data_IF_901858403535
#
_entry.id   IF_901858403535
#
_cell.length_a   1.000
_cell.length_b   1.000
_cell.length_c   1.000
_cell.angle_alpha   90.00
_cell.angle_beta   90.00
_cell.angle_gamma   90.00
#
_symmetry.space_group_name_H-M   'P 1'
#
loop_
_entity.id
_entity.type
_entity.pdbx_description
1 polymer ?
#
# COMPACT_ATOMS: atom_id res chain seq x y z
N UNK A 1 -19.38 -8.33 17.70
CA UNK A 1 -19.35 -9.68 16.36
C UNK A 1 -20.52 -9.64 15.44
N UNK A 2 -21.84 -9.38 16.05
CA UNK A 2 -23.07 -9.47 15.50
C UNK A 2 -22.85 -8.23 13.89
N UNK A 3 -21.89 -7.33 13.83
CA UNK A 3 -21.71 -6.29 12.70
C UNK A 3 -20.77 -6.69 12.00
N UNK A 4 -19.63 -7.72 12.30
CA UNK A 4 -18.91 -7.89 11.58
C UNK A 4 -19.44 -8.91 10.42
N UNK A 5 -20.80 -10.29 11.09
CA UNK A 5 -21.32 -11.03 10.31
C UNK A 5 -22.22 -10.22 9.37
N UNK A 6 -22.87 -8.94 9.56
CA UNK A 6 -23.15 -8.71 8.46
C UNK A 6 -22.65 -7.77 7.52
N UNK A 7 -21.51 -7.23 7.67
CA UNK A 7 -20.69 -7.03 6.48
C UNK A 7 -20.02 -8.14 5.45
N UNK A 8 -19.65 -9.37 6.10
CA UNK A 8 -19.41 -10.68 5.07
C UNK A 8 -20.33 -11.15 4.51
N UNK A 9 -21.76 -11.00 5.35
CA UNK A 9 -23.01 -11.37 4.55
C UNK A 9 -23.57 -10.23 3.39
N UNK A 10 -22.96 -8.81 3.40
CA UNK A 10 -23.47 -8.45 2.46
C UNK A 10 -22.23 -8.47 1.36
N UNK A 11 -21.17 -8.67 1.74
CA UNK A 11 -19.99 -8.63 0.24
C UNK A 11 -20.21 -10.24 -0.41
N UNK A 12 -20.50 -11.31 0.86
CA UNK A 12 -21.19 -12.79 -0.05
C UNK A 12 -22.59 -12.46 -1.13
N UNK A 13 -23.07 -11.62 -0.86
CA UNK A 13 -24.58 -10.97 -1.51
C UNK A 13 -24.21 -10.53 -2.69
N UNK A 14 -23.01 -9.23 -2.99
CA UNK A 14 -22.56 -8.60 -4.15
C UNK A 14 -21.64 -9.58 -4.32
N UNK A 15 -21.12 -10.97 -4.22
CA UNK A 15 -20.42 -11.77 -5.09
C UNK A 15 -21.28 -12.73 -5.62
N UNK A 16 -22.63 -12.70 -5.39
CA UNK A 16 -23.59 -13.57 -6.42
C UNK A 16 -24.62 -13.32 -7.82
N UNK A 17 -24.02 -11.85 -7.35
CA UNK A 17 -25.11 -11.01 -8.44
C UNK A 17 -24.14 -10.50 -9.84
N UNK A 18 -22.38 -10.88 -10.10
CA UNK A 18 -22.00 -10.21 -11.13
C UNK A 18 -21.79 -11.79 -12.13
N UNK A 19 -22.63 -12.01 -12.36
CA UNK A 19 -22.71 -13.06 -13.82
C UNK A 19 -22.24 -12.06 -14.56
N UNK A 20 -21.17 -11.94 -15.42
CA UNK A 20 -20.23 -10.76 -16.20
C UNK A 20 -21.16 -12.04 -17.26
N UNK A 21 -22.02 -11.09 -18.36
CA UNK A 21 -22.60 -11.39 -19.32
C UNK A 21 -21.58 -11.33 -20.77
N UNK A 22 -20.06 -12.15 -20.52
CA UNK A 22 -19.43 -12.26 -21.66
C UNK A 22 -19.97 -13.30 -22.76
N UNK A 23 -20.61 -12.46 -23.73
CA UNK A 23 -21.08 -13.04 -25.17
C UNK A 23 -19.82 -13.73 -26.15
N UNK A 24 -18.74 -13.96 -25.86
CA UNK A 24 -17.32 -14.54 -25.67
C UNK A 24 -17.19 -15.39 -25.03
N UNK A 25 -17.37 -16.73 -24.96
CA UNK A 25 -16.42 -17.79 -24.16
C UNK A 25 -15.04 -18.30 -24.26
N UNK A 26 -14.57 -17.18 -23.67
CA UNK A 26 -13.30 -17.32 -23.53
C UNK A 26 -12.76 -17.78 -22.38
N UNK A 27 -11.90 -18.84 -22.71
CA UNK A 27 -11.21 -19.96 -21.49
C UNK A 27 -10.70 -19.68 -20.47
N UNK A 28 -11.04 -20.07 -19.04
CA UNK A 28 -10.37 -19.53 -18.22
C UNK A 28 -8.52 -19.59 -17.90
N UNK A 29 -8.51 -20.15 -18.94
CA UNK A 29 -6.82 -20.09 -18.98
C UNK A 29 -6.29 -18.54 -19.83
N UNK A 30 -7.10 -18.64 -20.73
CA UNK A 30 -6.64 -17.18 -21.62
C UNK A 30 -6.80 -15.93 -20.63
N UNK A 31 -7.63 -16.19 -19.74
CA UNK A 31 -8.01 -14.79 -18.59
C UNK A 31 -6.57 -14.52 -18.43
N UNK A 32 -6.44 -16.05 -17.59
CA UNK A 32 -5.17 -15.99 -16.66
C UNK A 32 -3.98 -15.59 -17.22
N UNK A 33 -3.68 -16.08 -18.24
CA UNK A 33 -2.45 -16.29 -19.19
C UNK A 33 -2.47 -14.02 -19.20
N UNK A 34 -3.63 -13.69 -20.09
CA UNK A 34 -3.76 -12.27 -19.89
C UNK A 34 -3.54 -11.54 -18.82
N UNK A 35 -4.05 -11.68 -17.93
CA UNK A 35 -3.96 -11.29 -16.41
C UNK A 35 -2.36 -11.25 -15.98
N UNK A 36 -1.41 -12.94 -16.16
CA UNK A 36 -0.16 -12.81 -15.90
C UNK A 36 1.04 -12.31 -16.77
N UNK A 37 -0.03 -11.58 -17.97
CA UNK A 37 1.17 -11.07 -19.22
C UNK A 37 2.53 -10.46 -18.91
N UNK A 38 3.63 -11.44 -18.76
CA UNK A 38 4.60 -10.64 -18.71
C UNK A 38 5.30 -9.02 -19.42
N UNK A 39 4.35 -9.02 -20.66
CA UNK A 39 4.77 -7.84 -21.46
C UNK A 39 4.08 -6.65 -20.51
N UNK A 40 2.42 -7.30 -19.43
CA UNK A 40 2.26 -6.03 -18.94
C UNK A 40 2.37 -5.23 -18.01
N UNK A 41 4.42 -6.04 -17.30
CA UNK A 41 5.07 -5.19 -16.49
C UNK A 41 5.73 -4.19 -17.16
N UNK A 42 6.05 -4.46 -17.80
CA UNK A 42 7.02 -3.48 -19.11
C UNK A 42 6.17 -2.23 -19.01
N UNK A 43 4.63 -2.29 -19.06
CA UNK A 43 3.84 -0.84 -19.11
C UNK A 43 3.06 -0.59 -17.56
N UNK A 44 3.28 -1.49 -16.40
CA UNK A 44 2.94 -1.10 -15.41
C UNK A 44 2.88 0.45 -14.69
N UNK A 45 3.70 1.25 -15.27
CA UNK A 45 4.17 2.38 -14.86
C UNK A 45 2.65 3.56 -15.81
N UNK A 46 2.06 2.89 -16.73
CA UNK A 46 1.08 3.71 -17.57
C UNK A 46 -0.16 3.12 -17.35
N UNK A 47 -0.78 2.36 -16.32
CA UNK A 47 -1.98 1.81 -15.87
C UNK A 47 -1.66 2.28 -14.25
N UNK A 48 -0.60 3.12 -13.67
CA UNK A 48 -0.52 3.97 -12.67
C UNK A 48 -2.09 5.00 -12.67
N UNK A 49 -2.26 5.71 -14.13
CA UNK A 49 -3.18 6.84 -14.65
C UNK A 49 -4.21 5.51 -14.50
N UNK A 50 -5.02 5.54 -13.68
CA UNK A 50 -6.70 5.04 -13.81
C UNK A 50 -7.62 4.78 -15.09
N UNK A 51 -7.50 6.12 -16.32
CA UNK A 51 -7.86 6.11 -17.37
C UNK A 51 -7.41 4.59 -17.85
N UNK A 52 -5.74 4.79 -18.20
CA UNK A 52 -5.37 3.79 -18.94
C UNK A 52 -5.38 2.25 -18.77
N UNK A 53 -6.29 1.78 -17.49
CA UNK A 53 -6.64 0.63 -16.98
C UNK A 53 -7.59 0.08 -17.59
N UNK A 54 -8.70 0.83 -18.17
CA UNK A 54 -9.88 0.76 -19.38
C UNK A 54 -9.25 -0.28 -20.45
N UNK A 55 -7.95 -0.25 -20.66
CA UNK A 55 -7.62 -1.36 -21.89
C UNK A 55 -6.64 -2.30 -21.61
N UNK A 56 -6.43 -2.18 -20.34
CA UNK A 56 -5.62 -2.86 -19.29
C UNK A 56 -5.81 -4.58 -19.97
N UNK A 57 -7.11 -5.26 -20.13
CA UNK A 57 -7.13 -6.49 -20.27
C UNK A 57 -8.72 -6.59 -21.17
N UNK A 58 -8.89 -7.54 -21.83
CA UNK A 58 -9.93 -7.80 -22.58
C UNK A 58 -11.26 -8.35 -22.19
N UNK A 59 -10.81 -9.05 -20.79
CA UNK A 59 -11.51 -10.15 -20.44
C UNK A 59 -11.48 -9.73 -18.61
N UNK A 60 -13.06 -10.08 -17.98
CA UNK A 60 -12.90 -10.44 -16.44
C UNK A 60 -12.47 -11.34 -16.09
N UNK A 61 -11.82 -11.09 -14.71
CA UNK A 61 -11.15 -12.00 -13.73
C UNK A 61 -11.50 -11.76 -12.25
N UNK A 62 -11.72 -12.58 -11.54
CA UNK A 62 -11.87 -12.66 -10.43
C UNK A 62 -10.95 -13.73 -9.61
N UNK A 63 -9.80 -13.47 -8.30
CA UNK A 63 -9.04 -14.11 -8.26
C UNK A 63 -8.96 -13.94 -6.51
N UNK A 64 -8.82 -15.07 -6.14
CA UNK A 64 -8.50 -15.05 -4.32
C UNK A 64 -7.08 -15.70 -4.14
N UNK A 65 -6.67 -15.76 -3.52
CA UNK A 65 -5.34 -16.19 -3.45
C UNK A 65 -4.99 -16.01 -1.64
N UNK A 66 -4.84 -17.75 -1.57
CA UNK A 66 -4.23 -17.92 -0.34
C UNK A 66 -2.63 -17.79 -0.13
N UNK A 67 -1.32 -16.94 0.71
CA UNK A 67 0.14 -17.26 0.48
C UNK A 67 0.81 -17.25 1.81
N UNK A 68 1.75 -17.74 1.66
CA UNK A 68 3.03 -17.36 2.71
C UNK A 68 4.22 -17.41 2.80
N UNK A 69 4.89 -16.45 3.35
CA UNK A 69 6.21 -15.69 2.92
C UNK A 69 6.59 -16.34 4.18
N UNK A 70 8.12 -16.85 3.63
CA UNK A 70 9.28 -17.06 4.54
C UNK A 70 10.86 -16.79 4.58
N UNK A 71 11.63 -15.62 4.88
CA UNK A 71 12.73 -15.31 4.83
C UNK A 71 13.60 -15.16 5.71
N UNK A 72 14.86 -15.70 5.58
CA UNK A 72 15.60 -15.64 6.60
C UNK A 72 17.14 -15.94 6.02
N UNK A 73 17.89 -14.48 7.22
CA UNK A 73 18.91 -13.81 5.92
C UNK A 73 20.16 -14.12 7.83
N UNK A 74 20.98 -15.21 7.71
CA UNK A 74 21.83 -15.16 8.71
C UNK A 74 22.88 -13.81 9.29
N UNK A 75 23.34 -13.27 7.78
CA UNK A 75 23.58 -11.67 8.57
C UNK A 75 23.18 -10.87 7.66
N UNK A 76 21.77 -10.02 8.40
CA UNK A 76 21.22 -8.62 7.64
C UNK A 76 22.21 -7.55 7.29
N UNK A 77 22.49 -7.08 6.44
CA UNK A 77 22.69 -5.65 6.00
C UNK A 77 22.53 -5.10 6.75
N UNK A 78 21.29 -4.84 7.07
CA UNK A 78 20.17 -3.22 7.12
C UNK A 78 19.45 -4.08 8.93
N UNK A 79 19.84 -3.81 10.45
CA UNK A 79 19.29 -4.39 11.42
C UNK A 79 18.16 -3.68 11.21
N UNK A 80 17.96 -2.75 10.63
CA UNK A 80 16.33 -1.95 10.89
C UNK A 80 15.16 -3.29 9.77
N UNK A 81 15.70 -3.73 9.41
CA UNK A 81 14.77 -4.45 8.78
C UNK A 81 14.96 -5.87 9.12
N UNK A 82 15.47 -6.51 10.34
CA UNK A 82 15.69 -7.66 11.11
C UNK A 82 16.36 -9.00 10.23
N UNK A 83 16.06 -9.91 10.53
CA UNK A 83 17.04 -10.96 9.98
C UNK A 83 16.03 -12.07 9.57
N UNK A 84 14.76 -11.68 9.23
CA UNK A 84 13.61 -12.58 8.51
C UNK A 84 12.21 -12.27 9.22
N UNK A 85 11.42 -12.53 7.95
CA UNK A 85 9.95 -12.46 8.24
C UNK A 85 9.25 -13.76 7.56
N UNK A 86 8.19 -14.14 8.71
CA UNK A 86 7.35 -14.85 8.40
C UNK A 86 5.92 -14.25 8.17
N UNK A 87 5.10 -14.39 7.35
CA UNK A 87 3.80 -13.70 7.16
C UNK A 87 3.10 -14.47 6.31
N UNK A 88 1.70 -14.80 6.87
CA UNK A 88 0.28 -15.27 5.63
C UNK A 88 -0.29 -14.04 5.81
N UNK A 89 -1.06 -14.27 4.20
CA UNK A 89 -1.89 -13.40 3.56
C UNK A 89 -3.15 -13.78 2.85
N UNK A 90 -4.39 -13.34 2.87
CA UNK A 90 -5.29 -13.77 1.93
C UNK A 90 -5.70 -12.54 1.07
N UNK A 91 -5.65 -12.59 -0.49
CA UNK A 91 -5.76 -11.24 -1.40
C UNK A 91 -7.03 -11.97 -1.91
N UNK A 92 -8.15 -10.55 -2.62
CA UNK A 92 -8.97 -10.66 -3.75
C UNK A 92 -8.41 -9.97 -4.52
N UNK A 93 -8.61 -10.19 -5.77
CA UNK A 93 -8.52 -8.99 -6.70
C UNK A 93 -9.88 -9.28 -7.93
N UNK A 94 -10.48 -8.82 -8.62
CA UNK A 94 -11.25 -8.22 -9.35
C UNK A 94 -10.95 -7.33 -10.45
N UNK A 95 -11.26 -7.95 -11.58
CA UNK A 95 -11.23 -6.70 -12.86
C UNK A 95 -12.52 -7.55 -13.93
N UNK A 96 -13.56 -5.73 -13.78
CA UNK A 96 -14.71 -5.97 -14.55
C UNK A 96 -14.50 -5.48 -15.48
N UNK A 97 -14.61 -6.24 -16.65
CA UNK A 97 -14.72 -5.21 -18.66
C UNK A 97 -15.87 -5.36 -18.81
N UNK A 98 -16.93 -4.21 -18.83
CA UNK A 98 -18.31 -4.39 -19.76
C UNK A 98 -17.84 -3.18 -21.04
N UNK A 99 -18.85 -3.17 -21.95
CA UNK A 99 -18.84 -2.62 -23.09
C UNK A 99 -17.65 -1.14 -23.38
N UNK A 100 -18.41 0.01 -22.53
CA UNK A 100 -18.09 1.52 -21.99
C UNK A 100 -17.42 1.58 -20.82
N UNK A 101 -17.32 0.49 -19.38
CA UNK A 101 -16.27 0.66 -18.08
C UNK A 101 -15.73 -0.67 -17.92
N UNK A 102 -14.97 -0.53 -17.22
CA UNK A 102 -14.25 -1.48 -16.14
C UNK A 102 -14.24 -0.95 -14.92
N UNK A 103 -14.50 -1.94 -14.33
CA UNK A 103 -13.92 -1.61 -12.79
C UNK A 103 -12.73 -3.06 -12.33
N UNK A 104 -12.14 -2.20 -11.26
CA UNK A 104 -11.53 -3.30 -10.35
C UNK A 104 -11.47 -2.80 -8.67
N UNK A 105 -10.86 -4.13 -8.36
CA UNK A 105 -10.71 -3.94 -6.89
C UNK A 105 -9.69 -5.00 -6.31
N UNK A 106 -9.04 -4.83 -5.40
CA UNK A 106 -8.59 -5.64 -4.72
C UNK A 106 -8.28 -5.34 -2.76
N UNK A 107 -8.43 -6.42 -2.31
CA UNK A 107 -8.74 -6.86 -0.92
C UNK A 107 -7.33 -7.61 -0.44
N UNK A 108 -6.33 -6.74 0.61
CA UNK A 108 -5.40 -7.80 1.20
C UNK A 108 -5.38 -7.95 2.90
N UNK A 109 -5.24 -8.88 3.11
CA UNK A 109 -5.26 -8.86 4.71
C UNK A 109 -3.68 -9.63 4.89
N UNK A 110 -2.72 -9.57 5.31
CA UNK A 110 -1.59 -9.77 5.57
C UNK A 110 -1.41 -10.15 7.40
N UNK A 111 -0.87 -11.36 7.89
CA UNK A 111 -0.37 -11.28 9.32
C UNK A 111 1.08 -11.37 9.05
N UNK A 112 2.10 -11.51 9.99
CA UNK A 112 3.39 -11.61 9.66
C UNK A 112 4.02 -11.60 10.77
N UNK A 113 5.35 -11.65 11.13
CA UNK A 113 5.89 -11.10 12.01
C UNK A 113 7.70 -11.32 11.61
N UNK A 114 8.53 -10.05 11.70
CA UNK A 114 9.91 -9.19 11.43
C UNK A 114 10.64 -10.02 12.99
N UNK A 115 11.80 -10.47 12.43
CA UNK A 115 12.53 -11.05 13.62
C UNK A 115 13.36 -10.67 13.94
N UNK A 116 13.79 -10.34 15.09
CA UNK A 116 15.43 -9.48 15.61
C UNK A 116 15.99 -8.11 14.69
N UNK A 117 14.54 -7.85 15.05
CA UNK A 117 14.25 -5.95 14.44
C UNK A 117 15.45 -5.43 15.63
N UNK A 118 16.33 -4.58 15.13
CA UNK A 118 17.03 -3.70 15.86
C UNK A 118 17.03 -2.35 15.22
N UNK A 119 17.26 -1.03 16.38
CA UNK A 119 17.44 0.27 15.81
C UNK A 119 16.40 0.69 14.77
N UNK A 120 15.39 0.34 15.05
CA UNK A 120 14.00 0.59 14.18
C UNK A 120 13.25 0.41 14.92
N UNK A 121 12.12 1.12 15.48
CA UNK A 121 10.73 1.06 16.29
C UNK A 121 9.83 1.57 15.39
N UNK A 122 9.89 1.64 14.37
CA UNK A 122 9.14 2.46 13.07
C UNK A 122 8.66 1.58 11.86
N UNK A 123 7.24 1.69 11.98
CA UNK A 123 6.74 0.55 10.91
C UNK A 123 7.05 0.88 9.56
N UNK A 124 6.79 2.26 9.48
CA UNK A 124 7.14 2.44 7.82
C UNK A 124 8.63 3.29 7.65
N UNK A 125 9.85 2.92 8.21
CA UNK A 125 11.02 3.30 8.29
C UNK A 125 11.39 3.90 7.36
N UNK A 126 11.59 3.21 5.89
CA UNK A 126 12.03 3.97 4.52
C UNK A 126 11.38 5.09 4.06
N UNK A 127 9.93 4.92 4.39
CA UNK A 127 9.50 6.19 3.88
C UNK A 127 9.76 7.58 4.92
N UNK A 128 10.21 7.31 6.33
CA UNK A 128 10.21 8.16 7.31
C UNK A 128 11.13 8.49 7.54
N UNK A 129 12.78 7.74 7.30
CA UNK A 129 14.27 7.95 7.10
C UNK A 129 14.24 9.83 7.04
N UNK A 130 15.14 10.48 7.74
CA UNK A 130 15.85 9.52 9.00
C UNK A 130 15.04 9.99 9.96
N UNK A 131 14.21 10.42 10.12
CA UNK A 131 13.37 10.71 11.52
C UNK A 131 12.50 9.04 12.29
N UNK A 132 13.56 8.42 12.64
CA UNK A 132 12.80 7.59 13.29
C UNK A 132 13.16 7.32 14.57
N UNK A 133 12.49 6.56 15.63
CA UNK A 133 12.51 6.02 16.87
C UNK A 133 13.30 4.68 16.47
N UNK A 134 14.05 4.43 17.32
CA UNK A 134 15.21 3.30 17.43
C UNK A 134 15.79 3.10 18.77
N UNK A 135 15.80 1.66 18.87
CA UNK A 135 16.33 1.05 20.72
C UNK A 135 17.36 -0.26 19.81
N UNK A 136 18.38 -0.22 21.36
CA UNK A 136 19.10 -1.05 20.83
C UNK A 136 18.87 -2.48 21.36
N UNK A 137 17.65 -2.66 22.13
CA UNK A 137 17.22 -3.81 22.55
C UNK A 137 16.59 -5.00 21.30
N UNK A 138 15.99 -4.23 21.14
CA UNK A 138 15.55 -4.85 19.69
C UNK A 138 14.30 -6.03 19.85
N UNK A 139 13.90 -6.76 18.86
CA UNK A 139 13.16 -7.87 19.25
C UNK A 139 12.40 -8.25 17.90
N UNK A 140 11.46 -9.11 18.24
CA UNK A 140 10.40 -9.42 16.96
C UNK A 140 9.10 -8.47 16.77
N UNK A 141 8.73 -8.18 16.00
CA UNK A 141 7.58 -7.19 15.55
C UNK A 141 7.07 -7.86 15.11
N UNK A 142 5.52 -8.24 15.33
CA UNK A 142 4.28 -8.78 15.05
C UNK A 142 3.67 -7.83 14.06
N UNK A 143 3.42 -7.83 13.00
CA UNK A 143 2.69 -7.39 11.95
C UNK A 143 1.33 -7.41 11.63
N UNK A 144 0.38 -6.72 11.74
CA UNK A 144 -1.10 -6.75 10.13
C UNK A 144 -1.14 -5.61 10.14
N UNK A 145 -1.77 -5.98 7.96
CA UNK A 145 -2.17 -4.98 7.08
C UNK A 145 -3.47 -5.34 6.71
N UNK A 146 -3.70 -4.22 6.51
CA UNK A 146 -5.21 -4.24 5.65
C UNK A 146 -5.11 -3.25 4.70
N UNK A 147 -5.60 -3.75 3.27
CA UNK A 147 -5.41 -2.99 2.58
C UNK A 147 -6.53 -2.75 1.70
N UNK A 148 -6.91 -2.28 0.62
CA UNK A 148 -8.18 -2.15 -0.25
C UNK A 148 -7.97 -1.29 -1.82
N UNK A 149 -8.15 -1.61 -2.62
CA UNK A 149 -8.16 -0.93 -3.87
C UNK A 149 -9.11 -0.87 -4.31
N UNK A 150 -9.45 0.40 -4.96
CA UNK A 150 -10.97 -0.01 -5.78
C UNK A 150 -10.89 0.92 -7.15
N UNK A 151 -11.37 1.01 -8.38
CA UNK A 151 -11.45 2.09 -9.34
C UNK A 151 -12.21 1.37 -10.26
N UNK A 152 -12.54 2.60 -11.38
CA UNK A 152 -13.52 2.63 -12.30
C UNK A 152 -12.91 3.55 -13.27
N UNK A 153 -13.49 3.08 -14.40
CA UNK A 153 -12.75 3.66 -16.00
C UNK A 153 -13.59 3.63 -17.06
N UNK A 154 -14.28 4.67 -17.17
CA UNK A 154 -15.27 4.65 -18.53
C UNK A 154 -14.92 5.26 -19.67
N UNK A 155 -15.16 5.11 -20.86
CA UNK A 155 -14.84 5.15 -21.90
C UNK A 155 -16.18 6.04 -22.73
N UNK A 156 -15.84 7.59 -23.28
CA UNK A 156 -17.02 8.27 -23.69
C UNK A 156 -16.81 8.58 -24.84
N UNK A 157 -17.12 8.25 -26.27
CA UNK A 157 -16.74 8.57 -27.39
C UNK A 157 -15.16 8.03 -27.59
N UNK A 158 -14.29 9.01 -27.34
CA UNK A 158 -12.82 8.53 -27.80
C UNK A 158 -11.90 8.77 -26.45
N UNK A 159 -12.89 9.76 -25.65
CA UNK A 159 -11.99 9.97 -24.55
C UNK A 159 -12.45 8.90 -23.30
N UNK A 160 -11.20 8.34 -23.08
CA UNK A 160 -11.58 7.45 -21.12
C UNK A 160 -11.11 8.18 -20.08
N UNK A 161 -11.59 8.25 -19.01
CA UNK A 161 -11.26 8.88 -18.08
C UNK A 161 -11.58 7.66 -16.47
N UNK A 162 -11.03 8.10 -15.15
CA UNK A 162 -10.93 6.93 -14.29
C UNK A 162 -10.43 7.21 -13.13
N UNK A 163 -11.13 6.65 -12.46
CA UNK A 163 -10.98 7.30 -10.64
C UNK A 163 -10.47 5.94 -10.16
N UNK A 164 -9.19 6.02 -8.79
CA UNK A 164 -9.26 5.16 -8.29
C UNK A 164 -9.06 5.50 -7.01
N UNK A 165 -9.46 4.79 -5.85
CA UNK A 165 -9.08 4.68 -4.36
C UNK A 165 -7.82 3.85 -4.06
N UNK A 166 -7.00 3.66 -2.81
CA UNK A 166 -6.40 2.98 -2.43
C UNK A 166 -6.39 3.36 -0.95
N UNK A 167 -7.07 2.63 -0.29
CA UNK A 167 -6.29 2.65 1.58
C UNK A 167 -5.85 1.25 2.68
N UNK A 168 -4.67 1.99 2.74
CA UNK A 168 -4.17 0.45 3.49
C UNK A 168 -4.06 1.27 5.44
N UNK A 169 -4.11 0.09 6.06
CA UNK A 169 -4.17 0.11 7.83
C UNK A 169 -3.36 -0.62 8.00
N UNK A 170 -2.52 -0.49 9.05
CA UNK A 170 -1.37 -1.15 9.15
C UNK A 170 -1.48 -1.26 11.02
N UNK A 171 -1.21 -2.04 11.76
CA UNK A 171 -0.76 -2.35 13.54
C UNK A 171 0.74 -3.01 13.15
N UNK A 172 1.77 -2.25 13.78
CA UNK A 172 2.53 -3.31 14.10
C UNK A 172 3.13 -3.05 15.52
N UNK A 173 3.44 -4.39 16.54
CA UNK A 173 3.55 -4.14 17.75
C UNK A 173 4.75 -5.08 18.50
N UNK A 174 5.83 -4.99 19.71
CA UNK A 174 6.45 -5.42 19.99
C UNK A 174 5.85 -5.96 21.76
N UNK A 175 6.74 -7.11 21.82
CA UNK A 175 5.75 -7.14 23.54
C UNK A 175 7.16 -6.87 24.70
N UNK A 176 8.19 -6.74 23.92
CA UNK A 176 9.70 -6.77 24.79
C UNK A 176 9.67 -5.30 25.05
N UNK A 177 10.26 -4.79 26.24
CA UNK A 177 10.30 -3.16 26.56
C UNK A 177 11.63 -2.81 25.89
N UNK A 178 11.49 -1.59 25.19
CA UNK A 178 10.68 -0.53 24.85
C UNK A 178 9.19 -1.67 23.91
N UNK A 179 8.25 -0.96 24.15
CA UNK A 179 6.79 -1.56 23.30
C UNK A 179 6.42 -0.89 22.89
N UNK A 180 7.08 -0.56 21.46
CA UNK A 180 6.20 0.05 19.96
C UNK A 180 4.59 -0.16 19.93
N UNK A 181 3.77 0.10 19.73
CA UNK A 181 2.80 0.39 19.06
C UNK A 181 2.54 1.24 18.14
N UNK A 182 2.50 0.60 16.83
CA UNK A 182 2.60 1.69 15.45
C UNK A 182 1.10 0.84 15.18
N UNK A 183 0.61 2.28 14.10
CA UNK A 183 -0.58 1.98 14.28
C UNK A 183 -0.56 3.31 12.80
N UNK A 184 -0.94 2.65 11.56
CA UNK A 184 -0.59 3.49 10.27
C UNK A 184 -1.83 3.39 9.54
N UNK A 185 -2.42 4.68 8.42
CA UNK A 185 -3.32 4.38 7.90
C UNK A 185 -2.60 5.48 6.64
N UNK A 186 -2.63 4.85 5.23
CA UNK A 186 -2.39 5.69 4.04
C UNK A 186 -4.31 5.60 2.94
N UNK A 187 -4.36 7.08 3.04
CA UNK A 187 -5.22 7.12 1.93
C UNK A 187 -4.56 7.29 0.60
N UNK A 188 -4.92 6.84 -0.41
CA UNK A 188 -4.86 7.61 -1.82
C UNK A 188 -6.12 8.15 -2.86
N UNK A 189 -5.35 8.79 -3.84
CA UNK A 189 -6.78 9.10 -4.60
C UNK A 189 -6.14 9.48 -6.10
N UNK A 190 -6.61 9.01 -6.70
CA UNK A 190 -6.38 9.56 -8.49
C UNK A 190 -7.33 9.58 -9.14
N UNK A 191 -7.05 10.66 -10.16
CA UNK A 191 -8.12 10.89 -11.45
C UNK A 191 -6.95 10.49 -12.32
N UNK A 192 -7.72 9.98 -13.46
CA UNK A 192 -7.10 9.89 -15.22
C UNK A 192 -7.61 10.42 -15.61
N UNK A 193 -7.05 10.72 -17.26
CA UNK A 193 -7.63 11.21 -18.41
C UNK A 193 -7.22 10.00 -19.52
N UNK A 194 -7.74 9.62 -20.96
CA UNK A 194 -6.85 9.75 -21.59
C UNK A 194 -7.79 10.15 -22.89
N UNK A 195 -6.73 10.72 -23.94
CA UNK A 195 -6.85 11.48 -24.88
C UNK A 195 -6.64 10.86 -26.53
N UNK A 196 -7.30 10.63 -27.92
CA UNK A 196 -6.34 10.44 -28.53
C UNK A 196 -6.04 11.56 -29.49
N UNK A 197 -4.85 11.20 -29.72
CA UNK A 197 -4.00 12.40 -30.00
C UNK A 197 -4.03 12.05 -31.46
N UNK A 198 -3.85 10.57 -32.37
CA UNK A 198 -4.02 10.33 -33.50
C UNK A 198 -4.30 8.81 -33.70
N UNK A 199 -4.53 8.54 -34.79
CA UNK A 199 -5.44 6.97 -34.92
C UNK A 199 -4.56 5.61 -34.19
N UNK A 200 -3.21 6.14 -33.97
CA UNK A 200 -2.13 5.25 -32.92
C UNK A 200 -2.00 5.32 -31.87
N UNK A 201 -2.07 6.32 -31.56
CA UNK A 201 -1.42 7.27 -29.55
C UNK A 201 -2.37 7.77 -29.25
N UNK A 202 -2.41 7.83 -27.91
CA UNK A 202 -3.39 7.87 -26.71
C UNK A 202 -2.34 9.25 -25.99
N UNK A 203 -2.46 10.39 -25.40
CA UNK A 203 -2.23 11.25 -24.26
C UNK A 203 -3.03 10.93 -22.92
N UNK A 204 -2.01 11.29 -21.83
CA UNK A 204 -2.42 10.37 -20.98
C UNK A 204 -1.84 11.83 -20.11
N UNK A 205 -2.91 11.99 -19.20
CA UNK A 205 -3.23 12.71 -18.20
C UNK A 205 -3.62 12.35 -16.47
N UNK A 206 -2.59 12.15 -15.31
CA UNK A 206 -3.55 12.06 -14.46
C UNK A 206 -2.83 12.72 -12.71
N UNK A 207 -3.53 12.89 -12.10
CA UNK A 207 -3.45 13.68 -11.17
C UNK A 207 -3.85 12.70 -9.57
N UNK A 208 -2.61 12.91 -8.23
CA UNK A 208 -2.89 11.98 -7.34
C UNK A 208 -2.80 13.34 -6.19
N UNK A 209 -3.40 12.50 -5.40
CA UNK A 209 -3.52 13.17 -3.79
C UNK A 209 -3.50 11.89 -2.77
N UNK A 210 -2.37 11.66 -1.92
CA UNK A 210 -2.21 10.77 -0.42
C UNK A 210 -2.20 11.68 0.88
N UNK A 211 -2.48 10.60 1.78
CA UNK A 211 -2.88 11.34 2.80
C UNK A 211 -2.25 10.05 3.70
N UNK A 212 -1.11 10.73 4.74
CA UNK A 212 -0.48 9.75 5.02
C UNK A 212 -0.76 10.05 6.86
N UNK A 213 -0.81 8.92 7.38
CA UNK A 213 -0.55 9.28 9.12
C UNK A 213 0.04 7.67 9.51
N UNK A 214 1.21 7.85 10.68
CA UNK A 214 1.44 7.00 11.41
C UNK A 214 1.21 7.72 13.12
N UNK A 215 1.21 7.00 13.64
CA UNK A 215 0.92 7.35 15.33
C UNK A 215 1.80 5.77 15.88
N UNK A 216 3.01 6.35 16.23
CA UNK A 216 4.30 5.45 17.14
C UNK A 216 3.92 6.24 18.74
N UNK A 217 3.16 4.54 19.47
CA UNK A 217 3.21 4.77 20.54
C UNK A 217 4.42 4.00 21.44
N UNK A 218 5.28 4.19 22.33
CA UNK A 218 5.99 3.64 23.21
C UNK A 218 5.36 3.59 24.65
N UNK A 219 5.43 2.27 25.23
CA UNK A 219 5.43 1.64 26.87
C UNK A 219 6.41 1.32 27.09
N UNK A 220 6.81 1.26 28.35
CA UNK A 220 7.81 0.66 29.45
C UNK A 220 6.82 0.00 30.45
N UNK A 221 7.09 -0.97 30.87
CA UNK A 221 6.31 -1.87 32.13
C UNK A 221 7.49 -2.70 32.85
N UNK A 222 8.94 -2.71 32.20
CA UNK A 222 9.70 -3.04 32.96
C UNK A 222 10.11 -2.24 34.56
N UNK A 223 10.89 -2.47 35.78
CA UNK A 223 10.79 -2.03 36.76
C UNK A 223 12.31 -1.69 36.98
N UNK A 224 13.04 -2.74 35.98
CA UNK A 224 14.27 -2.96 36.43
C UNK A 224 15.17 -2.40 35.90
N UNK A 225 14.94 -1.44 34.93
CA UNK A 225 15.46 -0.38 34.25
C UNK A 225 14.89 -0.05 32.83
N UNK A 226 15.40 1.19 32.67
CA UNK A 226 14.69 1.56 31.28
C UNK A 226 15.50 1.77 30.24
N UNK A 227 14.85 0.82 29.04
CA UNK A 227 15.59 0.75 27.75
C UNK A 227 15.88 2.58 26.96
N UNK A 228 16.83 2.78 26.45
CA UNK A 228 16.72 4.13 25.92
C UNK A 228 16.10 3.98 24.62
N UNK A 229 15.55 5.29 24.04
CA UNK A 229 14.86 4.53 23.14
C UNK A 229 15.51 6.44 22.26
N UNK A 230 16.37 6.20 20.94
CA UNK A 230 16.71 7.17 20.44
C UNK A 230 15.97 7.74 19.35
N UNK A 231 15.88 8.96 19.12
CA UNK A 231 15.30 9.66 17.87
C UNK A 231 16.41 10.40 17.13
N UNK A 232 16.70 9.61 15.82
CA UNK A 232 17.18 9.78 14.58
C UNK A 232 16.80 10.75 13.87
N UNK A 233 18.05 11.46 13.59
CA UNK A 233 17.65 12.95 12.65
C UNK A 233 18.40 13.15 11.46
N UNK A 234 19.18 11.66 11.37
CA UNK A 234 19.96 11.52 10.02
C UNK A 234 21.39 11.63 10.30
N UNK A 235 22.26 11.67 9.41
CA UNK A 235 23.91 11.75 9.26
C UNK A 235 24.44 11.49 10.66
N UNK A 236 23.56 10.37 11.12
CA UNK A 236 24.42 9.52 12.53
C UNK A 236 24.07 10.35 13.89
N UNK A 237 23.22 11.77 13.46
CA UNK A 237 22.53 12.56 14.90
C UNK A 237 21.91 12.03 15.40
N UNK A 238 21.67 11.79 16.50
CA UNK A 238 20.23 11.38 17.10
C UNK A 238 20.43 12.09 18.48
N UNK A 239 19.08 12.40 19.95
CA UNK A 239 18.83 12.41 20.66
C UNK A 239 17.73 11.68 21.40
N UNK A 240 18.21 11.71 22.66
CA UNK A 240 17.92 10.78 23.96
C UNK A 240 16.80 11.85 24.85
N UNK A 241 15.66 12.25 24.16
CA UNK A 241 14.56 12.61 24.97
C UNK A 241 13.62 11.92 25.40
N UNK A 242 13.12 12.03 26.38
CA UNK A 242 11.57 11.01 27.07
C UNK A 242 12.71 9.77 27.05
N UNK A 243 13.26 9.19 27.80
CA UNK A 243 13.72 7.86 27.93
C UNK A 243 13.36 7.67 29.38
N UNK A 244 12.35 6.50 29.57
CA UNK A 244 11.88 6.11 30.61
C UNK A 244 10.10 6.17 30.75
N UNK A 245 9.87 6.86 29.94
CA UNK A 245 8.44 7.62 30.19
C UNK A 245 7.78 7.20 28.65
N UNK A 246 6.22 7.18 29.36
CA UNK A 246 5.18 6.64 27.70
C UNK A 246 5.26 7.84 26.95
N UNK A 247 5.53 7.80 25.99
CA UNK A 247 5.32 8.82 24.80
C UNK A 247 4.49 8.20 23.41
N UNK A 248 4.21 8.98 22.84
CA UNK A 248 3.34 9.12 21.08
C UNK A 248 4.05 9.86 20.43
N UNK A 249 4.66 9.79 19.43
CA UNK A 249 5.54 10.29 17.57
C UNK A 249 4.06 9.97 17.04
N UNK A 250 3.99 11.25 16.70
CA UNK A 250 2.29 11.29 15.26
C UNK A 250 3.47 11.90 13.72
N UNK A 251 3.46 11.19 13.24
CA UNK A 251 4.16 11.12 11.70
C UNK A 251 2.34 11.96 10.39
N UNK A 252 2.32 12.95 9.89
CA UNK A 252 1.54 13.32 9.63
C UNK A 252 1.93 14.03 8.07
N UNK A 253 1.65 12.88 6.79
CA UNK A 253 2.24 13.43 5.61
C UNK A 253 1.19 13.26 4.41
N UNK A 254 1.99 14.20 3.02
CA UNK A 254 0.82 14.58 2.12
C UNK A 254 1.41 14.52 1.44
N UNK A 255 1.37 14.01 -0.15
CA UNK A 255 1.90 13.96 -1.14
C UNK A 255 0.40 14.35 -1.94
N UNK A 256 1.26 15.40 -3.03
CA UNK A 256 0.77 15.26 -4.50
C UNK A 256 1.13 15.06 -6.04
N UNK A 257 0.75 14.57 -6.60
CA UNK A 257 1.63 14.49 -7.65
C UNK A 257 0.50 14.28 -9.52
N UNK A 258 1.55 14.11 -10.25
CA UNK A 258 0.69 14.32 -11.63
C UNK A 258 2.34 13.27 -12.78
N UNK A 259 1.25 12.94 -13.61
CA UNK A 259 1.93 12.12 -14.63
C UNK A 259 1.17 12.51 -16.21
N UNK A 260 2.41 12.76 -16.97
CA UNK A 260 1.68 12.52 -18.25
C UNK A 260 2.57 11.61 -19.24
N UNK A 261 1.75 10.79 -19.79
CA UNK A 261 1.73 9.75 -20.61
C UNK A 261 1.64 10.02 -21.99
N UNK A 262 2.55 9.03 -23.08
CA UNK A 262 1.67 8.60 -23.96
C UNK A 262 1.92 7.03 -24.45
N UNK A 263 0.73 6.50 -24.80
CA UNK A 263 1.05 5.34 -25.57
C UNK A 263 0.22 4.64 -26.95
N UNK A 264 0.41 3.71 -27.18
CA UNK A 264 -0.01 3.18 -28.46
C UNK A 264 -1.62 2.72 -27.98
N UNK A 265 -2.43 2.82 -29.04
CA UNK A 265 -3.76 1.84 -29.07
C UNK A 265 -3.32 0.38 -29.67
N UNK A 266 -1.94 0.33 -30.37
CA UNK A 266 -1.64 -0.99 -30.92
C UNK A 266 -1.16 -1.72 -30.22
N UNK A 267 -0.49 -3.01 -30.97
CA UNK A 267 0.08 -4.02 -30.38
C UNK A 267 1.62 -3.67 -29.99
N UNK A 268 2.10 -2.71 -30.87
CA UNK A 268 3.20 -2.45 -31.21
C UNK A 268 3.25 -1.09 -30.83
N UNK A 269 4.86 -0.02 -30.57
CA UNK A 269 4.49 1.08 -30.31
C UNK A 269 5.57 1.74 -29.65
N UNK A 270 5.56 3.28 -29.11
CA UNK A 270 6.46 3.84 -28.45
C UNK A 270 5.03 4.03 -26.95
N UNK A 271 5.95 4.10 -26.05
CA UNK A 271 5.20 4.33 -24.74
C UNK A 271 6.04 5.21 -23.72
N UNK A 272 5.71 6.16 -23.20
CA UNK A 272 6.28 7.08 -22.74
C UNK A 272 5.81 7.72 -21.11
N UNK A 273 5.73 7.80 -20.13
CA UNK A 273 5.30 8.08 -18.88
C UNK A 273 6.51 9.38 -18.05
N UNK A 274 6.10 10.38 -18.05
CA UNK A 274 6.68 11.05 -16.76
C UNK A 274 5.79 11.67 -15.80
N UNK A 275 5.93 11.47 -14.69
CA UNK A 275 5.36 11.30 -13.60
C UNK A 275 6.37 12.36 -12.44
N UNK A 276 5.92 13.32 -11.85
CA UNK A 276 6.36 13.94 -10.54
C UNK A 276 5.01 13.42 -9.73
N UNK A 277 5.82 13.99 -7.76
CA UNK A 277 5.69 13.69 -7.02
C UNK A 277 6.02 13.98 -5.56
N UNK A 278 5.59 14.94 -4.61
CA UNK A 278 5.95 15.68 -3.97
C UNK A 278 5.57 15.05 -2.67
N UNK A 279 6.38 14.47 -1.88
CA UNK A 279 6.01 14.30 -0.47
C UNK A 279 6.27 15.23 0.53
N UNK A 280 5.34 15.35 1.28
CA UNK A 280 5.76 15.96 2.94
C UNK A 280 4.93 15.50 3.76
N UNK A 281 6.11 15.83 4.89
CA UNK A 281 5.49 14.72 6.02
C UNK A 281 6.19 15.90 7.33
N UNK A 282 4.89 15.95 8.88
CA UNK A 282 5.53 16.75 9.68
C UNK A 282 5.67 16.10 10.79
N UNK A 283 6.24 16.07 12.05
CA UNK A 283 6.71 15.16 12.94
C UNK A 283 6.05 15.98 14.03
N UNK A 284 5.72 15.13 14.89
CA UNK A 284 5.23 15.82 16.02
C UNK A 284 5.16 14.72 16.98
N UNK A 285 5.91 15.52 18.50
CA UNK A 285 5.92 14.91 19.56
C UNK A 285 5.15 15.20 20.68
N UNK A 286 4.93 14.45 21.30
CA UNK A 286 3.78 14.50 22.57
C UNK A 286 4.82 14.41 24.17
N UNK A 287 5.42 15.10 24.76
CA UNK A 287 5.30 14.86 26.10
C UNK A 287 4.52 14.58 27.09
N UNK A 288 4.63 13.35 27.46
CA UNK A 288 3.67 13.27 28.79
C UNK A 288 3.29 14.30 29.82
N UNK A 289 2.44 14.87 29.83
CA UNK A 289 1.86 15.77 30.76
C UNK A 289 2.11 15.62 32.17
N UNK A 290 2.95 16.66 33.57
CA UNK A 290 3.74 16.36 34.64
C UNK A 290 2.57 15.85 35.60
N UNK A 291 1.00 16.54 34.96
CA UNK A 291 -0.02 15.61 35.39
C UNK A 291 -0.32 14.15 35.57
N UNK A 292 0.02 13.31 34.66
CA UNK A 292 -0.42 12.03 34.51
C UNK A 292 -0.10 10.92 35.15
#
# INVERSE_FOLDING_TARGET
>A
MKKLCVFCVLCLVCLCELRAGDTVRVSIWDRLWEHRSVVASFVELSYRNPAVRYDRYSSSLTRATVGGQYTSESEPVLLQSGDGEKSIGFQADSYIRKKNYCLWGNALYRNGRVKNLKWNETSDWELLYPYLLADSVGGDLSKEIYSFTGGYAARYESITWGGNFSYEASVAYRGIDPRPKNTTSDLSLSLGLSIPVSSSYLFDISVSGRKYKQTNGIKFYSELGVSKVYHLTGLGMHYNRFAGNNYSTYYNGYEWGGSLGVHTSRSGGFVGNVAYRYFSCCLLYTSPSPRD
#
